data_IF_018312031317
#
_entry.id   IF_018312031317
#
_cell.length_a   1.000
_cell.length_b   1.000
_cell.length_c   1.000
_cell.angle_alpha   90.00
_cell.angle_beta   90.00
_cell.angle_gamma   90.00
#
_symmetry.space_group_name_H-M   'P 1'
#
loop_
_entity.id
_entity.type
_entity.pdbx_description
1 polymer ?
#
# COMPACT_ATOMS: atom_id res chain seq x y z
N UNK A 1 32.44 -7.56 21.96
CA UNK A 1 31.39 -8.69 21.90
C UNK A 1 30.12 -7.42 21.81
N UNK A 2 30.38 -6.07 22.31
CA UNK A 2 29.47 -5.16 22.64
C UNK A 2 28.55 -4.05 21.86
N UNK A 3 28.79 -4.28 20.61
CA UNK A 3 27.84 -3.87 19.73
C UNK A 3 26.61 -3.97 19.38
N UNK A 4 26.08 -5.44 20.03
CA UNK A 4 24.36 -6.00 19.81
C UNK A 4 23.66 -5.70 21.15
N UNK A 5 24.43 -5.39 22.16
CA UNK A 5 23.46 -4.27 23.48
C UNK A 5 23.13 -2.98 22.89
N UNK A 6 23.99 -2.62 22.23
CA UNK A 6 24.05 -0.66 22.30
C UNK A 6 23.29 -0.52 20.69
N UNK A 7 22.72 -1.73 19.68
CA UNK A 7 22.05 -1.27 18.90
C UNK A 7 20.82 -2.36 19.06
N UNK A 8 20.53 -2.91 20.34
CA UNK A 8 19.04 -3.38 20.36
C UNK A 8 17.95 -2.54 20.55
N UNK A 9 18.02 -1.07 21.31
CA UNK A 9 17.32 -0.48 21.71
C UNK A 9 16.75 0.18 20.32
N UNK A 10 17.94 1.00 19.34
CA UNK A 10 18.18 1.16 18.19
C UNK A 10 17.30 0.29 17.46
N UNK A 11 17.09 -0.92 17.53
CA UNK A 11 16.87 -1.98 16.45
C UNK A 11 14.90 -1.58 17.04
N UNK A 12 14.50 -1.97 18.08
CA UNK A 12 13.27 -1.74 18.69
C UNK A 12 12.37 -0.16 18.11
N UNK A 13 12.91 0.58 17.98
CA UNK A 13 12.97 1.99 17.26
C UNK A 13 12.72 1.83 16.10
N UNK A 14 13.47 1.10 15.17
CA UNK A 14 13.60 1.08 13.92
C UNK A 14 12.39 0.43 13.42
N UNK A 15 12.46 -0.94 14.21
CA UNK A 15 10.93 -1.76 13.96
C UNK A 15 9.70 -0.93 13.63
N UNK A 16 9.68 -0.04 15.29
CA UNK A 16 8.64 0.65 15.56
C UNK A 16 7.90 1.59 14.41
N UNK A 17 9.04 2.72 13.97
CA UNK A 17 8.95 3.87 13.23
C UNK A 17 8.47 3.08 11.76
N UNK A 18 9.18 1.74 11.17
CA UNK A 18 8.72 0.68 10.14
C UNK A 18 7.20 0.38 10.44
N UNK A 19 6.79 -0.07 11.71
CA UNK A 19 5.57 -0.78 11.22
C UNK A 19 4.32 1.08 11.75
N UNK A 20 4.66 1.57 12.07
CA UNK A 20 4.15 3.41 11.38
C UNK A 20 3.55 3.67 10.92
N UNK A 21 5.05 3.95 9.92
CA UNK A 21 5.34 3.92 8.53
C UNK A 21 4.37 3.64 7.32
N UNK A 22 4.64 2.07 7.71
CA UNK A 22 3.66 1.28 6.59
C UNK A 22 2.03 1.27 7.22
N UNK A 23 1.63 1.33 8.25
CA UNK A 23 0.46 1.35 8.18
C UNK A 23 0.10 3.41 8.01
N UNK A 24 0.65 4.21 7.96
CA UNK A 24 0.35 5.48 7.82
C UNK A 24 -0.12 5.21 6.17
N UNK A 25 0.88 4.61 5.61
CA UNK A 25 1.05 4.47 3.80
C UNK A 25 0.09 3.63 3.41
N UNK A 26 -0.03 2.22 4.16
CA UNK A 26 -1.36 1.60 3.48
C UNK A 26 -2.34 2.77 3.86
N UNK A 27 -2.79 3.56 4.88
CA UNK A 27 -4.24 4.29 5.00
C UNK A 27 -4.25 4.79 3.85
N UNK A 28 -3.03 5.60 3.05
CA UNK A 28 -3.07 6.51 2.16
C UNK A 28 -3.65 5.91 1.19
N UNK A 29 -2.91 4.50 0.75
CA UNK A 29 -3.19 3.92 -0.28
C UNK A 29 -4.58 3.04 -0.50
N UNK A 30 -4.92 3.11 0.71
CA UNK A 30 -6.86 2.57 1.15
C UNK A 30 -7.28 4.06 0.93
N UNK A 31 -7.43 5.07 1.32
CA UNK A 31 -7.84 5.95 0.94
C UNK A 31 -8.33 6.41 -0.92
N UNK A 32 -7.02 6.22 -1.73
CA UNK A 32 -6.62 6.00 -2.59
C UNK A 32 -7.67 5.02 -3.39
N UNK A 33 -7.31 3.92 -3.00
CA UNK A 33 -8.41 3.71 -3.42
C UNK A 33 -10.03 3.49 -3.48
N UNK A 34 -10.27 4.20 -2.14
CA UNK A 34 -11.81 4.40 -1.92
C UNK A 34 -11.90 5.68 -3.03
N UNK A 35 -10.99 6.94 -3.08
CA UNK A 35 -11.31 7.97 -4.18
C UNK A 35 -11.86 7.02 -5.15
N UNK A 36 -11.15 6.39 -5.64
CA UNK A 36 -11.14 5.78 -7.21
C UNK A 36 -12.67 5.14 -7.37
N UNK A 37 -13.09 3.85 -5.75
CA UNK A 37 -14.48 3.52 -6.10
C UNK A 37 -15.32 4.73 -5.98
N UNK A 38 -15.57 5.60 -5.02
CA UNK A 38 -16.76 6.72 -5.13
C UNK A 38 -16.42 7.83 -5.95
N UNK A 39 -15.49 8.62 -6.15
CA UNK A 39 -15.42 9.34 -7.11
C UNK A 39 -14.60 9.01 -8.59
N UNK A 40 -13.80 8.05 -8.34
CA UNK A 40 -13.13 7.70 -9.55
C UNK A 40 -12.56 8.28 -10.37
N UNK A 41 -11.64 8.24 -11.63
CA UNK A 41 -10.97 8.91 -12.30
C UNK A 41 -11.64 10.05 -13.33
N UNK A 42 -11.23 11.27 -13.50
CA UNK A 42 -11.85 11.80 -14.36
C UNK A 42 -11.13 11.44 -15.92
N UNK A 43 -12.71 11.09 -16.69
CA UNK A 43 -12.60 10.32 -17.69
C UNK A 43 -13.25 11.63 -19.07
N UNK A 44 -12.47 11.85 -19.85
CA UNK A 44 -13.27 12.54 -21.14
C UNK A 44 -14.20 12.35 -21.58
N UNK A 45 -15.58 12.61 -21.52
CA UNK A 45 -16.75 11.70 -22.36
C UNK A 45 -16.98 12.85 -23.24
N UNK A 46 -16.85 12.37 -24.42
CA UNK A 46 -16.79 13.36 -25.47
C UNK A 46 -18.37 13.13 -25.51
N UNK A 47 -19.32 14.11 -24.93
CA UNK A 47 -21.11 13.74 -25.72
C UNK A 47 -21.10 14.63 -26.49
N UNK A 48 -21.09 13.63 -27.52
CA UNK A 48 -21.71 14.14 -28.72
C UNK A 48 -22.95 14.92 -29.18
N UNK A 49 -23.60 15.89 -28.57
CA UNK A 49 -24.56 16.25 -28.47
C UNK A 49 -25.40 16.78 -29.98
N UNK A 50 -26.13 16.13 -30.85
CA UNK A 50 -26.50 16.26 -31.53
C UNK A 50 -27.62 17.21 -31.81
N UNK A 51 -26.63 18.34 -31.58
CA UNK A 51 -27.71 19.66 -31.57
C UNK A 51 -28.01 20.32 -33.12
N UNK A 52 -29.25 19.69 -33.68
CA UNK A 52 -29.73 20.27 -34.96
C UNK A 52 -29.59 22.07 -34.61
N UNK A 53 -28.88 22.46 -35.65
CA UNK A 53 -28.57 23.75 -35.90
C UNK A 53 -28.01 24.60 -34.69
N UNK A 54 -26.50 24.40 -34.75
CA UNK A 54 -25.81 25.49 -33.94
C UNK A 54 -24.61 25.46 -33.83
N UNK A 55 -23.40 25.53 -34.15
CA UNK A 55 -21.84 25.54 -34.05
C UNK A 55 -21.02 24.47 -32.69
N UNK A 56 -20.63 23.48 -33.01
CA UNK A 56 -20.16 22.54 -31.82
C UNK A 56 -19.34 23.43 -31.07
N UNK A 57 -19.98 23.67 -29.92
CA UNK A 57 -19.03 24.28 -28.65
C UNK A 57 -19.08 22.96 -28.16
N UNK A 58 -17.67 21.88 -28.40
CA UNK A 58 -17.62 21.05 -27.22
C UNK A 58 -17.70 21.30 -25.92
N UNK A 59 -18.35 21.03 -25.34
CA UNK A 59 -17.80 21.73 -23.82
C UNK A 59 -17.39 20.15 -23.22
N UNK A 60 -16.21 19.94 -23.01
CA UNK A 60 -16.06 19.37 -22.24
C UNK A 60 -16.10 19.72 -20.76
N UNK A 61 -16.68 18.73 -19.94
CA UNK A 61 -16.82 18.80 -18.42
C UNK A 61 -16.06 17.68 -17.97
N UNK A 62 -15.26 17.71 -17.07
CA UNK A 62 -14.75 16.90 -16.73
C UNK A 62 -15.29 15.83 -15.94
N UNK A 63 -16.20 14.74 -16.07
CA UNK A 63 -17.34 13.50 -15.20
C UNK A 63 -16.02 12.86 -14.58
N UNK A 64 -15.92 12.55 -13.41
CA UNK A 64 -15.15 11.13 -12.63
C UNK A 64 -16.39 10.30 -12.82
N UNK A 65 -15.66 9.40 -13.21
CA UNK A 65 -16.28 8.08 -13.56
C UNK A 65 -15.81 6.81 -12.44
N UNK A 66 -16.89 6.38 -11.50
CA UNK A 66 -16.06 5.59 -10.49
C UNK A 66 -15.48 4.22 -11.50
N UNK A 67 -14.18 3.72 -10.38
CA UNK A 67 -13.21 2.83 -11.29
C UNK A 67 -13.45 2.05 -10.55
N UNK A 68 -13.92 0.63 -10.84
CA UNK A 68 -14.40 -0.29 -9.77
C UNK A 68 -12.49 -1.19 -9.89
N UNK A 69 -11.87 -0.96 -10.35
CA UNK A 69 -10.78 -2.21 -9.89
C UNK A 69 -10.11 -1.07 -8.40
N UNK A 70 -10.21 0.12 -8.53
CA UNK A 70 -10.07 1.04 -7.01
C UNK A 70 -10.23 -0.42 -5.65
N UNK A 71 -11.05 -1.26 -5.82
CA UNK A 71 -11.21 -2.06 -4.40
C UNK A 71 -9.85 -2.86 -4.17
N UNK A 72 -8.98 -3.34 -5.31
CA UNK A 72 -8.10 -3.68 -5.09
C UNK A 72 -6.82 -3.09 -4.36
N UNK A 73 -6.45 -1.76 -4.44
CA UNK A 73 -5.73 -1.17 -3.71
C UNK A 73 -6.48 -0.43 -2.73
N UNK A 74 -7.54 -0.46 -2.63
CA UNK A 74 -8.81 -1.01 -0.92
C UNK A 74 -8.58 -2.09 -0.21
N UNK A 75 -8.49 -3.56 -1.00
CA UNK A 75 -8.67 -4.44 -0.42
C UNK A 75 -7.17 -5.00 0.04
N UNK A 76 -6.22 -4.39 -0.49
CA UNK A 76 -5.09 -4.57 -0.08
C UNK A 76 -4.41 -4.05 1.31
N UNK A 77 -4.72 -2.41 0.73
CA UNK A 77 -4.79 -1.65 2.46
C UNK A 77 -5.35 -2.53 3.58
N UNK A 78 -6.31 -2.98 3.64
CA UNK A 78 -7.00 -3.62 4.48
C UNK A 78 -6.36 -4.45 4.94
N UNK A 79 -5.68 -5.43 3.98
CA UNK A 79 -5.23 -7.14 4.76
C UNK A 79 -3.88 -6.30 5.59
N UNK A 80 -2.99 -5.33 4.47
CA UNK A 80 -1.26 -5.09 5.12
C UNK A 80 -2.05 -4.24 7.40
N UNK A 81 -2.93 -3.40 6.99
CA UNK A 81 -3.24 -2.88 8.17
C UNK A 81 -3.76 -3.95 9.09
N UNK A 82 -4.91 -4.92 8.77
CA UNK A 82 -5.02 -5.88 9.93
C UNK A 82 -4.07 -6.97 9.86
N UNK A 83 -3.39 -7.64 9.30
CA UNK A 83 -1.97 -8.39 9.42
C UNK A 83 -1.00 -7.73 10.03
N UNK A 84 -0.74 -6.33 9.85
CA UNK A 84 -0.17 -6.27 10.80
C UNK A 84 -0.48 -5.92 12.47
N UNK A 85 -1.26 -5.26 12.41
CA UNK A 85 -2.52 -5.16 13.63
C UNK A 85 -2.60 -6.40 14.73
N UNK A 86 -2.82 -7.80 13.86
CA UNK A 86 -3.16 -8.91 14.32
C UNK A 86 -1.77 -9.55 14.68
N UNK A 87 -0.57 -9.20 14.09
CA UNK A 87 0.69 -9.67 13.98
C UNK A 87 1.01 -10.95 13.21
N UNK A 88 0.12 -10.71 12.06
CA UNK A 88 0.04 -11.86 11.00
C UNK A 88 0.60 -11.64 10.22
N UNK A 89 2.17 -11.73 9.82
CA UNK A 89 2.96 -11.30 8.72
C UNK A 89 2.44 -11.61 7.37
N UNK A 90 1.69 -13.04 7.32
CA UNK A 90 1.72 -13.64 6.03
C UNK A 90 0.04 -13.03 5.57
N UNK A 91 -0.63 -12.44 6.31
CA UNK A 91 -1.69 -11.53 6.11
C UNK A 91 -1.03 -10.18 5.24
N UNK A 92 -0.34 -9.46 5.78
CA UNK A 92 0.29 -8.76 5.41
C UNK A 92 1.22 -8.81 3.98
N UNK A 93 2.10 -9.35 4.21
CA UNK A 93 2.63 -9.81 3.05
C UNK A 93 1.42 -9.98 1.73
N UNK A 94 0.30 -10.89 2.07
CA UNK A 94 -0.33 -11.29 0.94
C UNK A 94 -1.03 -10.02 0.26
N UNK A 95 -1.73 -8.97 1.37
CA UNK A 95 -1.66 -7.72 1.27
C UNK A 95 -0.81 -7.20 0.21
N UNK A 96 0.04 -7.00 0.33
CA UNK A 96 1.79 -6.33 -0.31
C UNK A 96 1.78 -6.90 -1.50
N UNK A 97 1.67 -8.65 -1.93
CA UNK A 97 1.51 -9.16 -2.86
C UNK A 97 1.22 -8.89 -3.99
N UNK A 98 -0.44 -8.54 -3.60
CA UNK A 98 -1.69 -8.12 -4.18
C UNK A 98 -1.76 -7.15 -5.02
N UNK A 99 -0.88 -6.19 -3.86
CA UNK A 99 -0.69 -4.27 -4.43
C UNK A 99 -0.04 -4.37 -5.65
N UNK A 100 1.68 -5.33 -4.98
CA UNK A 100 2.73 -5.13 -6.10
C UNK A 100 2.39 -5.71 -7.67
N UNK A 101 1.36 -6.80 -7.40
CA UNK A 101 1.04 -7.80 -9.13
C UNK A 101 -0.32 -6.61 -9.60
N UNK A 102 -1.03 -5.78 -8.86
CA UNK A 102 -1.89 -4.64 -9.44
C UNK A 102 -1.34 -3.37 -10.33
N UNK A 103 -0.21 -3.10 -9.35
CA UNK A 103 0.63 -1.91 -9.57
C UNK A 103 1.40 -2.15 -11.03
N UNK A 104 2.01 -3.86 -10.85
CA UNK A 104 2.94 -4.36 -12.10
C UNK A 104 1.96 -4.47 -13.22
N UNK A 105 0.60 -4.78 -13.21
CA UNK A 105 -0.42 -5.14 -14.25
C UNK A 105 -1.04 -3.75 -14.81
N UNK A 106 -1.16 -2.60 -13.82
CA UNK A 106 -1.37 -0.83 -14.44
C UNK A 106 0.06 0.28 -14.19
N UNK A 107 0.84 -0.68 -14.88
CA UNK A 107 2.52 0.05 -14.89
C UNK A 107 2.35 1.28 -15.59
N UNK A 108 1.36 0.88 -16.69
CA UNK A 108 1.02 2.01 -17.90
C UNK A 108 0.19 2.69 -17.80
N UNK A 109 -0.76 3.01 -16.71
CA UNK A 109 -2.07 3.11 -16.79
C UNK A 109 -2.02 4.40 -15.34
N UNK A 110 -2.85 5.43 -15.14
CA UNK A 110 -2.80 6.19 -13.94
C UNK A 110 -3.09 5.33 -12.84
N UNK A 111 -3.17 4.19 -12.71
CA UNK A 111 -2.58 2.95 -11.29
C UNK A 111 -1.21 2.76 -11.59
N UNK A 112 -0.43 3.65 -12.23
CA UNK A 112 1.53 3.60 -12.10
C UNK A 112 1.67 4.11 -10.65
N UNK A 113 0.67 4.86 -10.60
CA UNK A 113 1.34 6.36 -9.65
C UNK A 113 1.05 5.36 -7.69
N UNK A 114 0.47 4.16 -7.86
CA UNK A 114 0.70 3.67 -6.33
C UNK A 114 2.77 2.38 -6.64
N UNK A 115 2.60 2.57 -7.26
CA UNK A 115 3.88 1.74 -7.83
C UNK A 115 5.23 2.41 -6.83
N UNK A 116 5.45 3.51 -6.41
CA UNK A 116 6.67 3.69 -5.81
C UNK A 116 6.22 3.47 -4.14
N UNK A 117 4.69 3.90 -4.07
CA UNK A 117 4.01 3.73 -2.48
C UNK A 117 4.11 1.79 -2.64
N UNK A 118 3.93 1.15 -3.43
CA UNK A 118 4.46 -0.32 -3.15
C UNK A 118 5.42 -0.95 -3.19
N UNK A 119 6.00 -0.44 -3.95
CA UNK A 119 7.93 -0.57 -3.24
C UNK A 119 8.47 -0.15 -2.09
N UNK A 120 7.84 1.31 -1.52
CA UNK A 120 8.33 1.41 -0.33
C UNK A 120 7.77 1.01 0.68
N UNK A 121 6.61 0.05 0.74
CA UNK A 121 6.02 -0.75 1.34
C UNK A 121 6.82 -2.17 1.29
N UNK A 122 7.04 -2.19 0.39
CA UNK A 122 7.94 -3.73 0.49
C UNK A 122 9.70 -3.47 1.36
N UNK A 123 9.62 -2.47 1.17
CA UNK A 123 11.02 -1.94 1.82
C UNK A 123 11.19 -1.72 3.12
N UNK A 124 9.86 -1.66 3.53
CA UNK A 124 9.36 -1.60 5.06
C UNK A 124 9.13 -2.49 5.20
N UNK A 125 7.93 -3.65 4.45
CA UNK A 125 8.13 -4.88 4.96
C UNK A 125 8.87 -5.64 5.29
N UNK A 126 10.22 -5.42 4.51
CA UNK A 126 11.32 -6.07 4.87
C UNK A 126 11.88 -6.17 5.84
N UNK A 127 11.91 -5.02 6.13
CA UNK A 127 12.74 -4.32 7.51
C UNK A 127 12.13 -4.63 8.44
N UNK A 128 10.68 -4.79 8.76
CA UNK A 128 9.80 -5.56 9.76
C UNK A 128 9.80 -6.71 10.04
N UNK A 129 9.49 -7.88 8.80
CA UNK A 129 10.35 -9.56 9.08
C UNK A 129 11.93 -9.44 9.00
N UNK A 130 12.78 -9.02 8.77
CA UNK A 130 14.29 -9.02 9.81
C UNK A 130 14.00 -8.65 11.04
N UNK A 131 13.84 -7.33 11.07
CA UNK A 131 13.63 -7.43 12.80
C UNK A 131 13.11 -7.79 13.48
N UNK A 132 11.72 -8.14 13.36
CA UNK A 132 11.14 -9.35 14.16
C UNK A 132 11.66 -10.76 14.25
N UNK A 133 12.12 -11.26 12.96
CA UNK A 133 13.09 -12.46 13.21
C UNK A 133 13.77 -12.49 14.12
N UNK A 134 14.81 -11.76 14.05
CA UNK A 134 15.90 -11.39 14.99
C UNK A 134 15.29 -11.24 16.74
N UNK A 135 14.05 -10.85 16.36
CA UNK A 135 13.65 -10.34 18.03
C UNK A 135 13.04 -12.49 18.87
N UNK A 136 12.43 -13.03 17.75
CA UNK A 136 12.45 -14.11 18.32
C UNK A 136 13.28 -15.03 18.24
N UNK A 137 14.46 -14.61 17.48
CA UNK A 137 15.51 -16.01 17.48
C UNK A 137 16.62 -15.85 19.29
N UNK A 138 16.28 -14.65 19.35
CA UNK A 138 16.85 -13.84 20.67
C UNK A 138 16.52 -14.78 21.79
N UNK A 139 14.90 -14.41 22.01
CA UNK A 139 14.25 -14.97 23.06
C UNK A 139 14.17 -16.87 22.50
N UNK A 140 14.46 -17.40 22.07
CA UNK A 140 14.13 -18.91 21.60
C UNK A 140 16.27 -19.49 22.34
N UNK A 141 17.16 -18.64 22.17
CA UNK A 141 18.32 -18.97 22.70
C UNK A 141 18.02 -20.18 23.85
N UNK A 142 18.04 -21.38 23.78
CA UNK A 142 17.61 -22.33 25.30
C UNK A 142 18.91 -21.60 25.91
N UNK A 143 18.21 -21.96 27.20
CA UNK A 143 19.25 -21.61 28.59
C UNK A 143 19.86 -22.85 28.63
N UNK A 144 21.25 -22.94 27.46
CA UNK A 144 22.22 -23.91 27.55
C UNK A 144 23.22 -23.62 28.91
N UNK A 145 23.47 -23.84 29.90
CA UNK A 145 24.52 -24.34 30.32
C UNK A 145 24.16 -22.60 31.61
N UNK A 146 23.87 -23.03 32.79
CA UNK A 146 24.67 -24.20 33.90
C UNK A 146 23.54 -23.98 35.23
#
# INVERSE_FOLDING_TARGET
MDNDIINQPLKILISKVAVKATLLLAVVVGLYGLFLLIIGLPGMFIQEVRMFEVSEVVQESPRFTPAPQGFIPFLAAILLIVGLRTRKLLIAWLGLVTLLLFSALFLFGIEGVVLPAAGFLLVLMIIITITQRNTENTLNVPSQRR
#
